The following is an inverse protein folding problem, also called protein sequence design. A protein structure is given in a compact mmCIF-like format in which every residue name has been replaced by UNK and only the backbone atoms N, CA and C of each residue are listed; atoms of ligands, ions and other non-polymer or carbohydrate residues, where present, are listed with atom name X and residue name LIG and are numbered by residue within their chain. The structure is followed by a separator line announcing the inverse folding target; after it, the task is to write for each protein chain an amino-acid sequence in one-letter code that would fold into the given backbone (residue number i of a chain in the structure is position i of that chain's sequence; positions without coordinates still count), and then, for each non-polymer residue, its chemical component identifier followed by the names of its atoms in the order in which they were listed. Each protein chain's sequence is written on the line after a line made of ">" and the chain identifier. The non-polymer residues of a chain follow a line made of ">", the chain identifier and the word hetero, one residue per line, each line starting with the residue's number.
data_IF_681063387001
#
_entry.id   IF_681063387001
#
_cell.length_a   1.000
_cell.length_b   1.000
_cell.length_c   1.000
_cell.angle_alpha   90.00
_cell.angle_beta   90.00
_cell.angle_gamma   90.00
#
_symmetry.space_group_name_H-M   'P 1'
#
loop_
_entity.id
_entity.type
_entity.pdbx_description
1 polymer ?
#
# COMPACT_ATOMS: atom_id res chain seq x y z
N UNK A 1 4.01 -23.81 -1.10
CA UNK A 1 2.35 -22.83 -1.18
C UNK A 1 2.14 -22.04 0.26
N UNK A 2 2.44 -20.83 -1.01
CA UNK A 2 1.89 -19.81 0.54
C UNK A 2 0.38 -20.00 0.80
N UNK A 3 0.41 -19.66 1.89
CA UNK A 3 -0.94 -19.97 2.88
C UNK A 3 -1.86 -18.99 1.90
N UNK A 4 -3.51 -18.71 2.02
CA UNK A 4 -4.20 -17.89 2.02
C UNK A 4 -3.81 -16.49 3.17
N UNK A 5 -4.15 -15.59 2.47
CA UNK A 5 -3.62 -14.42 2.87
C UNK A 5 -5.24 -14.10 4.02
N UNK A 6 -4.77 -13.11 4.61
CA UNK A 6 -6.17 -12.71 5.70
C UNK A 6 -6.18 -11.47 4.45
N UNK A 7 -7.98 -11.46 4.64
CA UNK A 7 -8.62 -10.33 3.93
C UNK A 7 -9.69 -9.50 4.49
N UNK A 8 -9.57 -8.06 4.48
CA UNK A 8 -10.66 -6.80 4.96
C UNK A 8 -11.58 -6.86 3.98
N UNK A 9 -12.83 -6.40 3.87
CA UNK A 9 -13.48 -6.63 2.87
C UNK A 9 -14.79 -6.42 3.25
N UNK A 10 -15.13 -5.03 2.42
CA UNK A 10 -16.08 -4.06 1.93
C UNK A 10 -17.02 -3.83 1.09
N UNK A 11 -18.08 -3.67 1.08
CA UNK A 11 -19.38 -4.10 0.34
C UNK A 11 -19.96 -4.93 -0.32
N UNK A 12 -21.16 -4.83 -1.13
CA UNK A 12 -21.68 -6.04 -1.56
C UNK A 12 -20.57 -7.13 -2.91
N UNK A 13 -21.06 -8.32 -2.49
CA UNK A 13 -20.49 -9.37 -2.89
C UNK A 13 -20.06 -9.71 -4.79
N UNK A 14 -21.75 -9.15 -5.31
CA UNK A 14 -21.35 -8.73 -6.95
C UNK A 14 -21.34 -7.53 -7.12
N UNK A 15 -20.72 -6.38 -6.49
CA UNK A 15 -20.40 -5.10 -6.76
C UNK A 15 -18.62 -5.15 -7.54
N UNK A 16 -18.73 -3.80 -8.53
CA UNK A 16 -17.80 -4.02 -8.79
C UNK A 16 -16.15 -4.56 -7.82
N UNK A 17 -15.77 -4.80 -8.29
CA UNK A 17 -14.27 -5.08 -7.47
C UNK A 17 -13.28 -4.37 -7.53
N UNK A 18 -12.46 -4.15 -6.53
CA UNK A 18 -11.35 -3.17 -6.59
C UNK A 18 -10.55 -4.16 -4.83
N UNK A 19 -9.08 -3.89 -5.15
CA UNK A 19 -8.33 -5.07 -4.63
C UNK A 19 -7.19 -3.68 -4.22
N UNK A 20 -7.17 -3.66 -2.96
CA UNK A 20 -6.18 -2.59 -2.33
C UNK A 20 -4.76 -3.27 -1.52
N UNK A 21 -3.79 -2.61 -1.74
CA UNK A 21 -2.79 -3.39 -1.53
C UNK A 21 -1.96 -2.40 -0.70
N UNK A 22 -1.58 -2.47 0.79
CA UNK A 22 -0.87 -1.44 1.58
C UNK A 22 0.21 -1.28 1.49
N UNK A 23 1.18 -0.64 2.05
CA UNK A 23 2.40 -0.03 1.98
C UNK A 23 3.20 -1.31 2.98
N UNK A 24 4.83 -1.02 2.92
CA UNK A 24 5.70 -1.67 3.96
C UNK A 24 5.03 -1.32 5.34
N UNK A 25 5.13 -1.93 6.22
CA UNK A 25 4.56 -2.35 7.90
C UNK A 25 3.37 -1.53 7.69
N UNK A 26 2.19 -1.81 6.84
CA UNK A 26 0.59 -1.70 7.32
C UNK A 26 0.44 -3.03 7.39
N UNK A 27 -1.05 -2.89 6.99
CA UNK A 27 -2.50 -4.08 6.70
C UNK A 27 -3.46 -3.67 5.91
N UNK A 28 -4.23 -4.39 5.92
CA UNK A 28 -5.25 -4.21 5.00
C UNK A 28 -6.59 -3.42 5.51
N UNK A 29 -6.75 -3.44 6.40
CA UNK A 29 -7.34 -2.23 7.50
C UNK A 29 -7.21 -1.13 6.90
N UNK A 30 -5.99 -0.85 6.30
CA UNK A 30 -5.46 1.13 6.28
C UNK A 30 -6.58 1.21 4.88
N UNK A 31 -7.52 0.42 4.05
CA UNK A 31 -8.55 0.58 2.98
C UNK A 31 -9.59 1.00 4.13
N UNK A 32 -10.80 0.95 5.20
CA UNK A 32 -11.53 1.33 6.18
C UNK A 32 -12.34 2.20 5.24
N UNK A 33 -11.36 3.48 5.62
CA UNK A 33 -12.64 5.01 5.30
C UNK A 33 -12.26 5.50 3.71
N UNK A 34 -11.18 4.43 3.03
CA UNK A 34 -11.29 5.09 1.58
C UNK A 34 -12.88 3.87 1.20
N UNK A 35 -12.93 2.83 1.57
CA UNK A 35 -13.90 1.36 1.40
C UNK A 35 -15.14 2.23 1.73
N UNK A 36 -15.36 2.68 3.05
CA UNK A 36 -17.09 3.16 3.39
C UNK A 36 -17.03 4.18 3.39
N UNK A 37 -16.62 5.14 3.53
CA UNK A 37 -16.61 6.63 2.47
C UNK A 37 -16.84 7.24 0.80
N UNK A 38 -15.67 6.33 0.23
CA UNK A 38 -15.63 6.89 -1.01
C UNK A 38 -16.10 5.79 -2.19
N UNK A 39 -15.94 4.18 -1.89
CA UNK A 39 -15.95 2.97 -2.63
C UNK A 39 -17.66 2.17 -1.72
N UNK A 40 -18.71 3.01 -1.59
CA UNK A 40 -19.52 2.31 -1.34
C UNK A 40 -19.88 1.11 -2.46
N UNK A 41 -19.93 1.96 -3.75
CA UNK A 41 -20.65 0.89 -4.99
C UNK A 41 -19.31 0.13 -5.27
N UNK A 42 -18.62 -0.56 -4.79
CA UNK A 42 -17.78 -1.13 -4.79
C UNK A 42 -16.89 -2.65 -4.12
N UNK A 43 -16.94 -3.44 -4.20
CA UNK A 43 -16.40 -5.04 -3.00
C UNK A 43 -15.35 -4.34 -3.36
N UNK A 44 -14.54 -3.96 -2.21
CA UNK A 44 -13.33 -3.75 -1.86
C UNK A 44 -12.55 -4.64 -1.19
N UNK A 45 -11.19 -5.71 -1.21
CA UNK A 45 -10.87 -6.64 -1.06
C UNK A 45 -9.63 -5.97 -0.91
N UNK A 46 -9.44 -5.82 1.27
CA UNK A 46 -7.46 -5.50 0.82
C UNK A 46 -7.44 -6.90 1.95
N UNK A 47 -6.43 -7.67 1.30
CA UNK A 47 -5.39 -8.23 2.17
C UNK A 47 -4.75 -7.81 2.58
N UNK A 48 -4.11 -8.49 4.12
CA UNK A 48 -2.87 -8.47 4.41
C UNK A 48 -1.41 -8.91 3.78
N UNK A 49 -0.93 -8.28 3.46
CA UNK A 49 0.14 -9.04 2.58
C UNK A 49 1.29 -10.04 3.42
N UNK A 50 2.43 -10.79 2.74
CA UNK A 50 3.00 -11.51 3.29
C UNK A 50 3.78 -10.94 4.64
N UNK A 51 3.81 -11.74 5.78
CA UNK A 51 4.53 -11.26 7.17
C UNK A 51 4.44 -10.09 7.60
N UNK A 52 2.67 -9.78 7.14
CA UNK A 52 2.11 -8.44 7.69
C UNK A 52 0.40 -9.08 8.85
N UNK A 53 -0.21 -8.12 9.21
CA UNK A 53 -1.32 -8.79 10.19
C UNK A 53 -1.35 -9.65 10.54
N UNK A 54 -2.64 -10.36 10.04
CA UNK A 54 -3.03 -11.64 10.12
C UNK A 54 -2.62 -13.18 9.15
N UNK A 55 -2.14 -12.59 8.04
CA UNK A 55 -1.65 -13.39 6.99
C UNK A 55 -0.14 -14.27 7.64
N UNK A 56 -0.13 -15.10 6.65
CA UNK A 56 1.21 -15.79 6.91
C UNK A 56 2.73 -14.99 7.05
N UNK A 57 3.77 -15.48 7.78
CA UNK A 57 4.78 -14.75 8.74
C UNK A 57 5.87 -15.70 7.58
N UNK A 58 5.90 -17.18 7.10
CA UNK A 58 7.18 -17.37 6.75
C UNK A 58 7.15 -17.30 4.97
N UNK A 59 8.48 -17.15 5.05
CA UNK A 59 9.21 -16.61 3.87
C UNK A 59 8.89 -17.83 2.46
N UNK A 60 8.90 -17.56 1.40
CA UNK A 60 9.51 -16.33 0.60
C UNK A 60 8.87 -14.60 0.99
N UNK A 61 9.35 -13.57 1.16
CA UNK A 61 8.58 -12.57 0.59
C UNK A 61 8.89 -11.63 -0.93
N UNK A 62 9.27 -12.46 -1.74
CA UNK A 62 9.59 -11.82 -3.09
C UNK A 62 8.40 -11.07 -3.40
N UNK A 63 8.67 -10.29 -4.17
CA UNK A 63 7.68 -9.74 -4.95
C UNK A 63 6.44 -11.08 -5.67
N UNK A 64 7.40 -12.25 -6.38
CA UNK A 64 6.35 -13.07 -7.12
C UNK A 64 5.52 -13.82 -6.20
N UNK A 65 6.26 -14.10 -4.72
CA UNK A 65 5.41 -14.42 -3.83
C UNK A 65 4.23 -13.51 -3.13
N UNK A 66 4.67 -12.32 -3.33
CA UNK A 66 3.39 -11.97 -2.77
C UNK A 66 2.67 -11.33 -3.97
N UNK A 67 2.74 -11.56 -5.26
CA UNK A 67 1.79 -11.70 -6.13
C UNK A 67 1.28 -13.06 -6.51
N UNK A 68 1.53 -14.44 -6.35
CA UNK A 68 0.90 -15.55 -5.77
C UNK A 68 -0.15 -15.48 -4.93
N UNK A 69 0.26 -14.93 -3.81
CA UNK A 69 -0.73 -15.39 -2.48
C UNK A 69 -1.51 -14.13 -2.96
N UNK A 70 -1.55 -13.42 -3.26
CA UNK A 70 -2.76 -12.18 -3.40
C UNK A 70 -3.86 -13.11 -4.64
N UNK A 71 -3.20 -13.38 -5.49
CA UNK A 71 -3.89 -13.95 -6.75
C UNK A 71 -5.22 -14.90 -6.29
N UNK A 72 -3.83 -15.83 -5.39
CA UNK A 72 -4.47 -17.41 -4.75
C UNK A 72 -5.79 -16.95 -3.80
N UNK A 73 -5.51 -15.72 -3.20
CA UNK A 73 -6.56 -15.24 -2.12
C UNK A 73 -7.74 -14.48 -2.82
N UNK A 74 -7.82 -13.06 -3.43
CA UNK A 74 -8.35 -12.28 -3.91
C UNK A 74 -9.45 -12.90 -5.29
N UNK A 75 -9.21 -14.41 -5.77
CA UNK A 75 -9.51 -14.87 -6.88
C UNK A 75 -8.69 -14.20 -8.49
N UNK A 76 -8.65 -14.59 -9.25
CA UNK A 76 -8.12 -14.51 -10.82
C UNK A 76 -9.12 -13.80 -11.57
N UNK A 77 -9.55 -12.51 -11.19
CA UNK A 77 -10.67 -11.75 -11.63
C UNK A 77 -10.23 -10.68 -12.34
N UNK A 78 -10.67 -9.89 -13.29
CA UNK A 78 -10.58 -8.08 -13.57
C UNK A 78 -10.84 -7.39 -12.45
N UNK A 79 -10.30 -6.90 -11.44
CA UNK A 79 -10.47 -5.97 -11.02
C UNK A 79 -9.38 -4.26 -11.42
N UNK A 80 -10.45 -3.32 -10.70
CA UNK A 80 -9.50 -2.07 -10.16
C UNK A 80 -8.06 -2.33 -9.11
N UNK A 81 -7.41 -2.20 -9.47
CA UNK A 81 -5.96 -2.10 -8.50
C UNK A 81 -5.67 -0.80 -7.77
N UNK A 82 -5.13 -1.08 -6.20
CA UNK A 82 -5.38 0.50 -5.65
C UNK A 82 -4.13 0.14 -4.94
N UNK A 83 -3.27 0.61 -5.36
CA UNK A 83 -1.82 0.14 -4.24
C UNK A 83 -0.95 1.34 -3.78
N UNK A 84 -0.53 1.61 -2.27
CA UNK A 84 -0.12 2.03 -1.79
C UNK A 84 1.56 2.02 -1.63
N UNK A 85 2.50 2.68 -1.80
CA UNK A 85 3.95 2.19 -1.33
C UNK A 85 4.50 1.35 -2.13
N UNK A 86 4.76 0.02 -1.53
CA UNK A 86 5.32 -1.28 -1.26
C UNK A 86 4.12 -1.94 -1.80
N UNK A 87 2.99 -1.98 -1.47
CA UNK A 87 1.56 -2.20 -2.74
C UNK A 87 1.29 -1.53 -3.57
N UNK A 88 1.87 0.05 -3.71
CA UNK A 88 2.03 0.38 -5.48
C UNK A 88 2.88 -0.81 -6.20
N UNK A 89 4.05 -0.96 -5.75
CA UNK A 89 4.79 -1.51 -6.55
C UNK A 89 4.46 -2.64 -7.04
N UNK A 90 4.03 -3.62 -5.77
CA UNK A 90 2.91 -4.80 -6.18
C UNK A 90 2.18 -4.98 -7.27
N UNK A 91 1.21 -3.93 -7.43
CA UNK A 91 -0.07 -3.66 -8.17
C UNK A 91 0.58 -3.17 -9.56
N UNK A 92 1.89 -2.67 -9.49
CA UNK A 92 2.33 -2.24 -10.90
C UNK A 92 3.04 -3.52 -11.39
N UNK A 93 3.94 -4.47 -10.72
CA UNK A 93 3.91 -5.67 -10.98
C UNK A 93 3.22 -6.31 -11.72
N UNK A 94 1.82 -6.34 -10.94
CA UNK A 94 0.89 -7.48 -11.93
C UNK A 94 -0.06 -6.64 -12.69
N UNK A 95 0.22 -5.41 -12.68
CA UNK A 95 -0.46 -4.85 -14.16
C UNK A 95 0.78 -4.69 -15.20
N UNK A 96 1.81 -5.14 -15.42
CA UNK A 96 2.74 -4.97 -16.34
C UNK A 96 2.76 -6.71 -17.02
N UNK A 97 2.70 -7.83 -15.96
CA UNK A 97 2.55 -9.25 -16.28
C UNK A 97 1.44 -9.59 -16.15
N UNK A 98 0.22 -9.48 -15.85
CA UNK A 98 -0.95 -9.60 -16.11
C UNK A 98 -2.07 -8.54 -16.12
N UNK A 99 -1.96 -7.91 -17.37
CA UNK A 99 -2.72 -6.50 -17.54
C UNK A 99 -4.54 -6.81 -17.96
N UNK A 100 -4.73 -8.46 -18.00
CA UNK A 100 -5.82 -9.13 -18.39
C UNK A 100 -6.55 -9.17 -16.77
N UNK A 101 -5.70 -9.09 -15.61
CA UNK A 101 -6.55 -8.85 -14.54
C UNK A 101 -6.81 -7.30 -13.70
N UNK A 102 -6.19 -6.33 -14.54
CA UNK A 102 -6.03 -4.97 -13.98
C UNK A 102 -7.29 -4.07 -14.94
N UNK A 103 -8.75 -3.75 -14.90
CA UNK A 103 -9.35 -2.78 -15.37
C UNK A 103 -8.52 -1.49 -15.38
N UNK A 104 -8.27 -0.96 -13.91
CA UNK A 104 -7.77 0.49 -13.57
C UNK A 104 -6.34 0.10 -12.49
N UNK A 105 -5.84 0.73 -12.45
CA UNK A 105 -4.52 0.93 -11.82
C UNK A 105 -4.24 2.32 -10.83
N UNK A 106 -5.28 2.30 -9.81
CA UNK A 106 -3.95 3.58 -8.55
C UNK A 106 -3.09 3.33 -7.96
N UNK A 107 -2.27 4.37 -7.75
CA UNK A 107 -1.08 4.09 -7.22
C UNK A 107 -0.44 5.34 -6.02
N UNK A 108 -0.86 4.63 -4.99
CA UNK A 108 -1.10 6.07 -3.65
C UNK A 108 0.38 6.23 -3.38
N UNK A 109 1.13 7.29 -3.46
CA UNK A 109 2.50 7.46 -3.46
C UNK A 109 3.37 6.76 -3.44
N UNK A 110 3.81 5.71 -4.72
CA UNK A 110 3.80 4.61 -5.21
C UNK A 110 5.49 4.18 -4.34
N UNK A 111 6.00 3.38 -4.40
CA UNK A 111 7.67 3.26 -4.16
C UNK A 111 7.63 2.16 -5.33
N UNK A 112 7.72 2.68 -6.34
CA UNK A 112 7.96 1.32 -7.53
C UNK A 112 9.55 1.32 -8.16
N UNK A 113 10.52 2.40 -7.36
CA UNK A 113 11.74 1.79 -7.78
C UNK A 113 12.70 2.45 -6.48
N UNK A 114 12.91 2.57 -5.86
CA UNK A 114 14.44 3.13 -4.68
C UNK A 114 15.44 2.99 -4.97
N UNK A 115 16.60 3.83 -4.95
CA UNK A 115 17.48 3.89 -5.21
C UNK A 115 18.33 2.73 -4.42
N UNK A 116 19.32 1.72 -4.67
CA UNK A 116 19.92 0.76 -3.74
C UNK A 116 20.21 1.34 -2.15
N UNK A 117 20.77 2.66 -2.16
CA UNK A 117 21.03 3.08 -1.28
C UNK A 117 19.87 3.79 -0.41
N UNK A 118 18.99 3.74 -1.14
CA UNK A 118 18.20 4.51 0.21
C UNK A 118 17.07 3.43 0.48
N UNK A 119 17.17 2.14 -0.51
CA UNK A 119 16.64 0.81 -0.04
C UNK A 119 17.48 -0.02 1.13
N UNK A 120 18.78 -0.19 1.42
CA UNK A 120 19.67 -0.21 1.66
C UNK A 120 19.74 0.48 3.50
N UNK A 121 19.65 2.21 3.26
CA UNK A 121 19.49 2.64 4.73
C UNK A 121 18.15 2.41 5.21
N UNK A 122 16.95 2.09 4.82
CA UNK A 122 15.78 1.73 4.96
C UNK A 122 15.76 0.41 5.64
N UNK A 123 16.41 -0.38 5.27
CA UNK A 123 16.43 -1.95 5.31
C UNK A 123 16.91 -1.66 6.84
N UNK A 124 18.09 -1.34 6.72
CA UNK A 124 18.80 -1.33 8.07
C UNK A 124 18.67 -0.73 9.40
N UNK A 125 17.44 0.15 8.99
CA UNK A 125 16.87 0.86 9.70
C UNK A 125 15.26 -0.03 10.24
N UNK A 126 14.95 -0.46 9.66
CA UNK A 126 13.68 -2.00 9.55
C UNK A 126 14.34 -3.15 10.58
N UNK A 127 15.50 -3.31 10.29
CA UNK A 127 16.07 -4.18 11.30
C UNK A 127 16.08 -3.89 12.96
N UNK A 128 15.90 -2.63 13.48
CA UNK A 128 15.83 -2.60 14.45
C UNK A 128 14.51 -2.33 14.81
N UNK A 129 13.98 -3.40 16.02
CA UNK A 129 12.22 -3.91 16.52
C UNK A 129 11.28 -2.47 17.11
N UNK A 130 10.46 -1.91 16.42
CA UNK A 130 9.51 -1.04 17.03
C UNK A 130 8.83 -1.42 18.07
N UNK A 131 9.17 -0.83 19.26
CA UNK A 131 8.49 -1.12 20.66
C UNK A 131 8.23 -0.19 21.17
N UNK A 132 7.35 0.15 22.00
CA UNK A 132 7.03 1.27 22.97
C UNK A 132 6.01 0.82 23.91
N UNK A 133 6.28 1.83 24.67
CA UNK A 133 6.43 1.46 26.43
C UNK A 133 4.88 1.56 26.58
N UNK A 134 3.83 2.33 25.77
CA UNK A 134 2.04 2.04 25.89
C UNK A 134 1.62 2.86 24.59
N UNK A 135 0.58 2.49 24.62
CA UNK A 135 -0.52 2.78 23.56
C UNK A 135 -0.32 4.54 22.96
N UNK A 136 0.09 4.90 23.83
CA UNK A 136 0.14 6.13 23.96
C UNK A 136 1.09 6.74 22.99
N UNK A 137 3.15 6.41 23.71
CA UNK A 137 3.67 6.36 23.02
C UNK A 137 3.51 5.78 21.70
N UNK A 138 3.35 4.71 21.50
CA UNK A 138 2.62 4.24 19.74
C UNK A 138 2.40 5.39 19.16
N UNK A 139 0.59 6.06 19.32
CA UNK A 139 0.01 6.75 18.87
C UNK A 139 0.72 8.23 18.38
N UNK A 140 1.88 8.67 19.39
CA UNK A 140 2.50 10.27 19.58
C UNK A 140 3.68 9.81 18.60
N UNK A 141 4.26 8.64 18.52
CA UNK A 141 5.69 8.23 17.44
C UNK A 141 5.35 8.08 15.97
N UNK A 142 4.16 7.61 16.01
CA UNK A 142 3.42 7.82 15.01
C UNK A 142 3.44 8.71 13.77
N UNK A 143 3.03 10.00 14.26
CA UNK A 143 3.24 11.00 13.81
C UNK A 143 4.45 11.17 12.83
N UNK A 144 5.60 11.18 13.92
CA UNK A 144 6.97 11.26 13.44
C UNK A 144 7.47 10.35 12.57
N UNK A 145 7.44 9.26 12.99
CA UNK A 145 7.72 7.75 12.45
C UNK A 145 7.35 7.37 11.04
N UNK A 146 6.12 8.03 10.78
CA UNK A 146 5.39 8.08 9.15
C UNK A 146 5.22 9.13 8.76
N UNK A 147 6.00 10.37 9.10
CA UNK A 147 6.03 11.74 9.01
C UNK A 147 4.48 12.51 8.63
N UNK A 148 3.20 11.91 9.30
CA UNK A 148 2.23 12.51 9.67
C UNK A 148 2.20 13.92 9.50
N UNK A 149 1.41 14.62 8.93
CA UNK A 149 1.12 16.12 8.90
C UNK A 149 -0.27 16.44 9.38
N UNK A 150 -1.16 15.84 8.52
CA UNK A 150 -2.91 16.18 9.08
C UNK A 150 -3.72 15.11 9.02
N UNK A 151 -3.42 14.02 9.44
CA UNK A 151 -3.81 12.97 9.69
C UNK A 151 -4.49 13.05 11.40
N UNK A 152 -5.95 12.94 11.66
CA UNK A 152 -7.14 13.06 12.43
C UNK A 152 -6.37 12.17 13.78
N UNK A 153 -5.49 12.30 14.98
CA UNK A 153 -5.37 11.80 15.98
C UNK A 153 -6.31 10.71 16.34
N UNK A 154 -7.81 10.54 16.05
CA UNK A 154 -8.57 10.01 16.44
C UNK A 154 -8.58 8.50 15.08
N UNK A 155 -8.01 9.05 13.69
CA UNK A 155 -8.26 7.95 12.92
C UNK A 155 -6.81 7.29 13.13
N UNK A 156 -5.53 7.77 13.47
CA UNK A 156 -4.45 6.87 14.42
C UNK A 156 -4.47 6.65 14.70
N UNK A 157 -5.19 6.27 16.23
CA UNK A 157 -5.61 5.45 17.39
C UNK A 157 -6.67 4.79 16.84
N UNK A 158 -7.28 4.76 16.04
CA UNK A 158 -8.28 3.80 15.72
C UNK A 158 -7.48 2.28 14.79
N UNK A 159 -6.63 3.26 13.92
CA UNK A 159 -5.86 2.05 13.00
C UNK A 159 -4.51 1.10 14.03
N UNK A 160 -4.23 2.09 15.15
CA UNK A 160 -2.96 1.42 16.35
C UNK A 160 -3.82 0.60 16.62
N UNK A 161 -5.16 0.43 16.89
CA UNK A 161 -5.79 -0.52 17.94
C UNK A 161 -5.62 -2.23 17.47
N UNK A 162 -5.73 -1.77 15.99
CA UNK A 162 -6.09 -2.91 15.17
C UNK A 162 -4.51 -3.41 14.46
N UNK A 163 -3.83 -2.55 14.63
CA UNK A 163 -2.56 -3.22 14.30
C UNK A 163 -1.37 -3.25 15.30
N UNK A 164 -1.61 -2.92 16.30
CA UNK A 164 -0.47 -3.30 17.48
C UNK A 164 -0.96 -4.62 18.35
N UNK A 165 0.10 -4.79 19.15
CA UNK A 165 0.03 -6.17 19.54
C UNK A 165 0.50 -5.38 21.45
N UNK A 166 0.22 -6.37 22.09
CA UNK A 166 1.21 -6.21 23.36
C UNK A 166 1.95 -7.65 23.61
N UNK A 167 2.94 -7.42 23.77
CA UNK A 167 4.08 -8.59 23.94
C UNK A 167 3.93 -9.02 25.67
N UNK A 168 4.65 -9.96 25.67
CA UNK A 168 4.74 -11.27 26.97
C UNK A 168 5.46 -9.54 28.03
N UNK A 169 6.45 -8.80 27.47
CA UNK A 169 7.31 -7.90 28.19
C UNK A 169 6.25 -6.66 28.24
N UNK A 170 5.27 -6.85 28.55
CA UNK A 170 4.51 -5.51 28.41
C UNK A 170 4.69 -4.21 27.44
N UNK A 171 5.50 -4.60 26.84
CA UNK A 171 5.30 -3.65 25.00
C UNK A 171 4.81 -3.98 24.06
N UNK A 172 4.67 -2.70 23.73
CA UNK A 172 3.63 -3.23 22.26
C UNK A 172 4.51 -2.89 20.52
N UNK A 173 3.97 -3.89 19.77
CA UNK A 173 4.63 -4.03 18.73
C UNK A 173 3.70 -4.04 17.88
N UNK A 174 4.21 -3.62 16.34
CA UNK A 174 3.18 -3.54 14.77
C UNK A 174 3.00 -5.59 14.56
N UNK A 175 2.07 -5.25 14.39
CA UNK A 175 1.49 -6.58 13.65
C UNK A 175 2.74 -7.10 12.25
N UNK A 176 3.85 -6.83 11.93
CA UNK A 176 4.65 -7.65 10.81
C UNK A 176 5.48 -8.21 11.00
N UNK A 177 6.17 -9.01 10.62
CA UNK A 177 7.48 -9.74 10.27
C UNK A 177 8.89 -8.84 10.38
N UNK A 178 9.54 -8.32 11.01
CA UNK A 178 10.94 -7.45 10.75
C UNK A 178 11.19 -7.54 9.25
N UNK A 179 11.89 -9.45 9.21
CA UNK A 179 12.55 -9.52 8.02
C UNK A 179 11.77 -9.55 6.67
N UNK A 180 10.05 -9.80 6.47
CA UNK A 180 9.59 -9.47 5.48
C UNK A 180 9.35 -8.31 5.26
N UNK A 181 9.49 -7.09 6.13
CA UNK A 181 9.83 -5.66 6.00
C UNK A 181 11.24 -5.04 5.27
N UNK A 182 12.34 -5.78 5.82
CA UNK A 182 13.73 -5.55 4.89
C UNK A 182 13.80 -6.41 3.85
N UNK A 183 13.28 -7.20 3.22
CA UNK A 183 13.14 -8.18 2.24
C UNK A 183 12.00 -7.19 1.48
N UNK A 184 11.10 -6.29 2.05
CA UNK A 184 10.33 -5.55 0.71
C UNK A 184 11.39 -4.16 0.55
N UNK A 185 12.24 -3.73 1.35
CA UNK A 185 12.81 -2.63 0.92
C UNK A 185 13.88 -3.17 -0.11
N UNK A 186 14.33 -4.58 -0.34
CA UNK A 186 15.14 -4.91 -0.88
C UNK A 186 14.72 -5.31 -2.39
N UNK A 187 13.58 -5.57 -2.66
CA UNK A 187 12.41 -5.74 -3.66
C UNK A 187 12.42 -4.51 -4.26
N UNK A 188 11.95 -3.47 -3.38
CA UNK A 188 11.49 -2.21 -4.06
C UNK A 188 13.31 -1.49 -4.83
N UNK A 189 14.54 -2.39 -4.80
CA UNK A 189 15.03 -1.61 -4.80
C UNK A 189 15.58 -2.25 -6.49
N UNK A 190 15.40 -3.35 -6.57
CA UNK A 190 14.83 -4.18 -8.57
C UNK A 190 14.62 -3.27 -9.29
N UNK A 191 15.06 -2.90 -9.74
CA UNK A 191 14.57 -2.48 -11.21
C UNK A 191 13.64 -3.10 -11.50
N UNK A 192 12.42 -2.41 -11.67
CA UNK A 192 10.57 -2.47 -12.24
C UNK A 192 10.87 -2.76 -13.29
N UNK A 193 9.26 -3.57 -14.22
CA UNK A 193 9.13 -3.70 -15.52
C UNK A 193 9.12 -1.97 -16.04
N UNK A 194 9.47 -2.52 -17.32
CA UNK A 194 8.97 -0.95 -18.12
C UNK A 194 7.77 -0.36 -18.01
N UNK A 195 7.43 0.84 -17.85
CA UNK A 195 5.90 1.54 -18.00
C UNK A 195 5.06 1.02 -19.16
N UNK A 196 6.05 0.91 -20.20
CA UNK A 196 5.11 0.39 -21.28
C UNK A 196 4.19 -0.76 -21.32
N UNK A 197 5.01 -1.77 -20.04
CA UNK A 197 4.28 -3.15 -20.08
C UNK A 197 2.69 -3.02 -19.37
N UNK A 198 2.99 -1.86 -18.50
CA UNK A 198 1.37 -1.50 -18.06
C UNK A 198 0.76 -0.31 -18.58
N UNK A 199 0.04 -0.48 -20.27
CA UNK A 199 -0.26 0.30 -20.84
C UNK A 199 -1.70 -0.02 -20.40
N UNK A 200 -2.28 0.85 -19.32
CA UNK A 200 -3.44 1.14 -19.00
C UNK A 200 -4.06 2.12 -18.23
N UNK A 201 -5.44 2.66 -17.97
CA UNK A 201 -5.85 3.97 -17.48
C UNK A 201 -4.90 4.07 -15.63
N UNK A 202 -4.68 4.88 -15.66
CA UNK A 202 -3.67 4.56 -14.18
C UNK A 202 -3.52 5.96 -13.73
N UNK A 203 -4.34 6.38 -12.33
CA UNK A 203 -4.15 6.89 -11.83
C UNK A 203 -3.41 7.30 -10.73
N UNK A 204 -2.37 8.28 -10.70
CA UNK A 204 -0.81 8.48 -9.63
C UNK A 204 -1.47 9.95 -8.41
N UNK A 205 -1.46 9.39 -7.41
CA UNK A 205 -2.05 10.10 -6.34
C UNK A 205 0.05 10.55 -5.63
N UNK A 206 0.38 11.77 -5.56
CA UNK A 206 1.74 12.09 -5.10
C UNK A 206 0.92 12.88 -3.75
N UNK A 207 1.47 12.98 -2.86
CA UNK A 207 2.04 13.76 -1.85
C UNK A 207 2.31 15.08 -1.34
N UNK A 208 2.41 15.94 -1.68
CA UNK A 208 3.52 17.18 -1.40
C UNK A 208 4.63 16.99 -0.85
N UNK A 209 3.78 16.89 0.10
CA UNK A 209 4.91 16.62 1.68
C UNK A 209 5.47 14.76 1.59
N UNK A 210 5.75 14.55 0.72
CA UNK A 210 5.69 13.31 0.71
C UNK A 210 7.80 12.92 1.23
N UNK A 211 8.35 12.37 1.53
CA UNK A 211 9.67 11.75 1.66
C UNK A 211 10.06 10.95 0.56
N UNK A 212 8.98 10.26 -0.20
CA UNK A 212 9.32 9.29 -1.59
C UNK A 212 9.35 10.00 -2.83
N UNK A 213 10.57 10.56 -3.66
CA UNK A 213 10.28 11.02 -4.60
C UNK A 213 10.23 10.18 -6.01
N UNK A 214 8.91 10.73 -6.63
CA UNK A 214 8.48 10.11 -7.79
C UNK A 214 9.11 11.04 -9.10
N UNK A 215 9.26 12.01 -9.08
CA UNK A 215 10.06 13.50 -9.82
C UNK A 215 10.69 12.32 -11.01
N UNK A 216 12.04 11.26 -10.32
CA UNK A 216 12.45 10.87 -11.62
C UNK A 216 12.11 10.04 -12.40
N UNK A 217 10.44 9.17 -12.08
CA UNK A 217 9.93 8.33 -12.54
C UNK A 217 9.06 9.09 -13.73
N UNK A 218 8.38 10.20 -13.32
CA UNK A 218 7.39 10.56 -13.70
C UNK A 218 7.16 10.85 -15.45
N UNK A 219 8.76 11.14 -15.94
CA UNK A 219 8.94 11.68 -16.90
C UNK A 219 8.47 10.28 -17.94
N UNK A 220 9.28 9.80 -17.32
CA UNK A 220 9.36 8.08 -17.91
C UNK A 220 8.12 7.49 -18.34
N UNK A 221 6.96 7.81 -17.49
CA UNK A 221 5.89 7.11 -17.19
C UNK A 221 4.79 8.09 -17.89
N UNK A 222 5.29 9.47 -18.06
CA UNK A 222 4.12 9.53 -19.02
C UNK A 222 4.85 9.55 -20.08
N UNK A 223 5.88 9.39 -20.96
CA UNK A 223 6.05 8.93 -21.64
C UNK A 223 5.74 7.64 -22.35
N UNK A 224 5.65 6.92 -21.77
CA UNK A 224 5.24 4.88 -21.78
C UNK A 224 3.83 5.29 -22.31
N UNK A 225 2.74 5.54 -20.97
CA UNK A 225 1.86 5.73 -21.45
C UNK A 225 0.67 6.94 -21.66
N UNK A 226 0.90 8.25 -22.17
CA UNK A 226 0.54 8.74 -21.95
C UNK A 226 -0.98 9.86 -21.59
N UNK A 227 -1.71 9.91 -21.92
CA UNK A 227 -3.16 10.04 -22.05
C UNK A 227 -4.03 9.10 -20.85
N UNK A 228 -3.12 7.51 -20.93
CA UNK A 228 -3.62 7.16 -19.59
C UNK A 228 -3.68 7.63 -18.75
N UNK A 229 -2.13 8.36 -18.22
CA UNK A 229 -1.79 8.72 -16.86
C UNK A 229 -2.54 9.93 -16.64
N UNK A 230 -3.52 9.76 -15.31
CA UNK A 230 -3.68 10.98 -14.57
C UNK A 230 -2.98 11.21 -12.90
N UNK A 231 -2.50 12.61 -12.61
CA UNK A 231 -1.71 12.92 -12.00
C UNK A 231 -2.42 13.67 -11.58
N UNK A 232 -2.55 13.43 -10.00
CA UNK A 232 -3.44 14.46 -8.84
C UNK A 232 -1.80 14.57 -7.45
N UNK A 233 -2.14 15.65 -7.52
CA UNK A 233 -1.00 15.91 -6.09
C UNK A 233 -1.77 16.46 -4.80
N UNK A 234 -1.93 16.26 -3.99
CA UNK A 234 -2.64 16.64 -2.46
C UNK A 234 -1.63 17.09 -1.59
N UNK A 235 -2.34 17.50 -0.51
CA UNK A 235 -1.48 18.05 0.76
C UNK A 235 -1.65 17.20 1.90
N UNK A 236 -0.49 16.39 1.19
CA UNK A 236 -0.27 15.18 2.35
C UNK A 236 1.20 14.95 2.37
N UNK A 237 1.26 14.20 3.48
CA UNK A 237 2.57 13.23 3.75
C UNK A 237 2.88 11.97 2.53
N UNK A 238 3.46 10.88 2.86
CA UNK A 238 3.80 9.78 2.30
C UNK A 238 2.17 8.67 2.51
N UNK A 239 1.42 9.07 3.61
CA UNK A 239 0.37 7.97 3.55
C UNK A 239 -0.93 9.59 3.07
N UNK A 240 -0.92 8.91 1.85
CA UNK A 240 -2.13 10.23 1.44
C UNK A 240 -3.89 10.12 1.68
N UNK A 241 -3.78 8.75 2.40
CA UNK A 241 -5.16 8.20 2.70
C UNK A 241 -5.37 8.33 4.13
N UNK A 242 -4.54 9.04 4.82
CA UNK A 242 -4.71 9.73 6.43
C UNK A 242 -4.38 11.10 6.57
N UNK A 243 -3.83 11.40 5.25
CA UNK A 243 -3.29 13.05 5.30
C UNK A 243 -4.02 14.14 4.99
N UNK A 244 -4.80 13.07 3.88
CA UNK A 244 -5.67 13.52 2.68
C UNK A 244 -6.73 13.04 2.21
N UNK A 245 -7.45 12.35 3.02
CA UNK A 245 -8.06 11.18 2.54
C UNK A 245 -9.33 11.64 1.57
N UNK A 246 -9.86 13.05 1.67
CA UNK A 246 -11.14 13.51 1.08
C UNK A 246 -10.00 13.91 -0.07
N UNK A 247 -9.74 14.67 -0.36
CA UNK A 247 -8.71 14.75 -1.58
C UNK A 247 -8.64 13.45 -2.61
N UNK A 248 -7.63 12.54 -1.63
CA UNK A 248 -7.36 11.56 -2.45
C UNK A 248 -8.64 10.58 -2.78
N UNK A 249 -9.15 10.21 -1.43
CA UNK A 249 -10.97 9.59 -2.09
C UNK A 249 -11.75 9.99 -3.22
N UNK A 250 -11.67 11.35 -3.11
CA UNK A 250 -12.58 11.93 -4.03
C UNK A 250 -11.74 11.38 -5.25
N UNK A 251 -10.36 11.77 -5.57
CA UNK A 251 -9.87 11.44 -6.92
C UNK A 251 -10.03 10.21 -7.43
N UNK A 252 -9.89 9.21 -6.35
CA UNK A 252 -9.99 8.00 -6.20
C UNK A 252 -11.42 7.47 -6.89
N UNK A 253 -12.54 7.91 -6.59
CA UNK A 253 -13.65 7.57 -6.93
C UNK A 253 -14.33 8.20 -8.05
N UNK A 254 -14.02 9.38 -8.42
CA UNK A 254 -13.73 10.02 -9.77
C UNK A 254 -13.03 9.26 -10.74
N UNK A 255 -11.90 8.72 -10.40
CA UNK A 255 -10.95 8.21 -11.50
C UNK A 255 -11.86 6.17 -11.83
N UNK A 256 -12.30 5.84 -10.70
CA UNK A 256 -13.14 4.52 -11.08
C UNK A 256 -14.61 4.64 -11.32
N UNK A 257 -15.15 5.71 -11.24
CA UNK A 257 -16.82 5.92 -12.00
C UNK A 257 -16.73 5.80 -13.40
N UNK A 258 -15.41 6.75 -13.79
CA UNK A 258 -15.38 6.85 -15.03
C UNK A 258 -14.80 6.24 -16.17
#
# INVERSE_FOLDING_TARGET
>A
MSGALHVHAWGEEDAPRAVFLHGVTGHGGHARLLAEDWLEGHRVLAPDLLGHGSSPYEPPWSIDAHLESILATVDREPADWIGHSFGGRLAFELAARRPDLVRRLVLLDPAIHLPPQIALFAGESARSERSYVSFADAVDRRYDESQLRNAPRALVEEELREHLMLGDDDRWRYRYCQAAVVAAYGEMAVPPPAFEAARLPTLLVLGTHSYLRYDHLLDGHRAAIGNLLTVVTVDGGHTVLWDALEETGAAIAAFLDG
#
